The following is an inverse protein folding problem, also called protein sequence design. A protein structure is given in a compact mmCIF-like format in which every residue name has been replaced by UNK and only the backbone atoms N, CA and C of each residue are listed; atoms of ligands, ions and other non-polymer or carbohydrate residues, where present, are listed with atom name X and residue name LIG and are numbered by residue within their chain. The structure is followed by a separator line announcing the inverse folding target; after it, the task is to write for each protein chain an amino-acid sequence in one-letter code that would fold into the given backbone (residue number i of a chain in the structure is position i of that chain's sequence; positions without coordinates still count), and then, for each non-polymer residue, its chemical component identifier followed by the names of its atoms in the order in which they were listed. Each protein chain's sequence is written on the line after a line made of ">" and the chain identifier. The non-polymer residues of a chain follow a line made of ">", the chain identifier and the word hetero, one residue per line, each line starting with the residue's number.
data_IF_785912025053
#
_entry.id   IF_785912025053
#
_cell.length_a   1.000
_cell.length_b   1.000
_cell.length_c   1.000
_cell.angle_alpha   90.00
_cell.angle_beta   90.00
_cell.angle_gamma   90.00
#
_symmetry.space_group_name_H-M   'P 1'
#
loop_
_entity.id
_entity.type
_entity.pdbx_description
1 polymer ?
#
# COMPACT_ATOMS: atom_id res chain seq x y z
N UNK A 1 -23.20 -12.57 -4.91
CA UNK A 1 -24.53 -11.91 -4.19
C UNK A 1 -23.98 -11.94 -2.51
N UNK A 2 -22.69 -12.55 -1.61
CA UNK A 2 -22.46 -12.35 -0.74
C UNK A 2 -21.89 -10.91 -0.52
N UNK A 3 -20.97 -10.82 -1.09
CA UNK A 3 -19.69 -9.97 -1.62
C UNK A 3 -20.56 -8.28 -1.07
N UNK A 4 -21.87 -8.28 -1.93
CA UNK A 4 -22.56 -6.85 -1.73
C UNK A 4 -23.56 -6.63 -0.68
N UNK A 5 -23.70 -7.99 0.36
CA UNK A 5 -24.01 -7.48 2.00
C UNK A 5 -22.84 -7.31 2.68
N UNK A 6 -21.76 -7.80 2.51
CA UNK A 6 -20.76 -7.33 3.68
C UNK A 6 -20.26 -5.98 2.88
N UNK A 7 -20.53 -5.45 2.26
CA UNK A 7 -20.42 -3.94 1.63
C UNK A 7 -21.20 -3.28 1.85
N UNK A 8 -22.17 -3.25 2.51
CA UNK A 8 -23.57 -2.63 2.95
C UNK A 8 -23.52 -1.79 4.22
N UNK A 9 -23.54 -0.15 3.94
CA UNK A 9 -24.13 0.70 5.37
C UNK A 9 -22.43 0.80 6.01
N UNK A 10 -22.26 0.82 7.29
CA UNK A 10 -21.89 1.22 8.33
C UNK A 10 -20.46 0.40 8.26
N UNK A 11 -20.58 -1.11 7.61
CA UNK A 11 -19.42 -2.21 7.83
C UNK A 11 -18.92 -2.24 7.07
N UNK A 12 -19.21 -1.66 5.56
CA UNK A 12 -18.32 -1.42 4.64
C UNK A 12 -17.21 -0.30 4.49
N UNK A 13 -17.62 0.78 4.97
CA UNK A 13 -16.78 1.70 5.73
C UNK A 13 -15.54 1.17 6.27
N UNK A 14 -16.34 0.44 7.03
CA UNK A 14 -15.06 0.29 8.24
C UNK A 14 -14.16 -0.80 7.65
N UNK A 15 -14.79 -1.54 6.84
CA UNK A 15 -13.84 -2.52 5.93
C UNK A 15 -12.86 -2.37 4.77
N UNK A 16 -13.37 -0.89 4.34
CA UNK A 16 -12.42 -0.22 3.44
C UNK A 16 -11.29 0.59 4.55
N UNK A 17 -11.77 0.66 5.15
CA UNK A 17 -10.88 1.75 6.47
C UNK A 17 -9.91 0.72 6.72
N UNK A 18 -10.25 -0.54 7.45
CA UNK A 18 -9.63 -1.83 7.75
C UNK A 18 -8.61 -2.10 6.63
N UNK A 19 -8.72 -2.37 5.48
CA UNK A 19 -8.15 -3.26 4.62
C UNK A 19 -7.11 -2.18 4.09
N UNK A 20 -7.53 -1.07 3.71
CA UNK A 20 -6.26 0.25 3.70
C UNK A 20 -5.49 0.11 4.87
N UNK A 21 -5.94 0.27 5.88
CA UNK A 21 -4.86 0.52 7.38
C UNK A 21 -3.76 -0.97 7.07
N UNK A 22 -4.19 -2.19 6.34
CA UNK A 22 -3.32 -3.24 6.62
C UNK A 22 -2.34 -2.83 5.45
N UNK A 23 -3.11 -2.46 4.05
CA UNK A 23 -2.15 -2.19 2.41
C UNK A 23 -0.83 -1.12 3.37
N UNK A 24 -1.47 -0.24 4.86
CA UNK A 24 -0.61 0.87 4.54
C UNK A 24 0.42 0.40 5.75
N UNK A 25 -0.35 -0.69 6.39
CA UNK A 25 1.27 -1.72 7.04
C UNK A 25 2.46 -2.56 6.25
N UNK A 26 2.09 -2.16 4.98
CA UNK A 26 3.11 -3.34 3.76
C UNK A 26 2.28 -4.84 4.16
N UNK A 27 1.27 -5.00 4.87
CA UNK A 27 0.73 -5.95 4.31
C UNK A 27 -0.02 -6.54 2.78
N UNK A 28 -0.42 -7.66 1.84
CA UNK A 28 0.12 -7.99 0.77
C UNK A 28 -1.94 -7.55 0.73
N UNK A 29 -2.16 -5.89 0.77
CA UNK A 29 -3.86 -6.07 0.45
C UNK A 29 -3.63 -5.23 -0.91
N UNK A 30 -4.50 -5.74 -1.76
CA UNK A 30 -4.05 -4.84 -2.84
C UNK A 30 -5.10 -3.60 -3.19
N UNK A 31 -4.61 -2.29 -2.95
CA UNK A 31 -5.78 -1.24 -2.99
C UNK A 31 -6.35 -1.24 -4.66
N UNK A 32 -5.65 -1.50 -5.62
CA UNK A 32 -5.74 -1.88 -7.24
C UNK A 32 -7.21 -2.45 -6.75
N UNK A 33 -7.87 -3.14 -5.50
CA UNK A 33 -9.03 -3.83 -6.19
C UNK A 33 -9.55 -3.41 -5.20
N UNK A 34 -9.39 -3.20 -3.66
CA UNK A 34 -9.98 -2.15 -2.75
C UNK A 34 -10.95 -1.16 -3.21
N UNK A 35 -10.01 -0.14 -3.65
CA UNK A 35 -10.29 1.47 -3.94
C UNK A 35 -11.41 1.39 -4.99
N UNK A 36 -10.84 1.00 -6.84
CA UNK A 36 -11.80 0.37 -7.21
C UNK A 36 -13.13 -0.27 -7.28
N UNK A 37 -13.21 -0.87 -6.05
CA UNK A 37 -14.76 -1.56 -5.84
C UNK A 37 -15.55 -0.60 -4.88
N UNK A 38 -14.76 0.49 -3.85
CA UNK A 38 -15.49 1.42 -4.21
C UNK A 38 -16.21 2.58 -4.74
N UNK A 39 -15.48 2.73 -5.84
CA UNK A 39 -15.93 3.32 -7.26
C UNK A 39 -17.07 2.54 -7.62
N UNK A 40 -17.30 1.41 -8.06
CA UNK A 40 -17.99 0.28 -8.28
C UNK A 40 -19.06 0.10 -7.95
N UNK A 41 -19.14 0.15 -6.26
CA UNK A 41 -20.05 0.01 -5.20
C UNK A 41 -21.32 1.26 -5.43
N UNK A 42 -20.20 2.54 -5.84
CA UNK A 42 -21.09 3.86 -5.69
C UNK A 42 -22.26 4.11 -6.83
N UNK A 43 -21.27 3.78 -8.28
CA UNK A 43 -21.86 3.32 -9.14
C UNK A 43 -23.69 2.57 -9.27
N UNK A 44 -23.31 1.83 -8.40
CA UNK A 44 -24.72 0.77 -8.62
C UNK A 44 -25.61 1.59 -7.50
N UNK A 45 -25.48 2.90 -6.97
CA UNK A 45 -26.34 3.51 -5.61
C UNK A 45 -26.44 2.45 -4.75
N UNK A 46 -24.96 1.91 -4.62
CA UNK A 46 -25.20 0.63 -3.25
C UNK A 46 -24.41 2.02 -2.19
N UNK A 47 -24.25 1.36 -0.96
CA UNK A 47 -24.03 2.04 0.35
C UNK A 47 -22.89 2.96 0.28
N UNK A 48 -22.33 2.95 -0.61
CA UNK A 48 -21.09 3.83 -0.19
C UNK A 48 -21.45 5.27 -1.86
N UNK A 49 -22.68 5.58 -0.52
CA UNK A 49 -22.83 7.22 -1.21
C UNK A 49 -22.87 8.37 -0.52
N UNK A 50 -21.76 9.37 -0.69
CA UNK A 50 -21.03 9.51 -1.65
C UNK A 50 -19.67 8.67 -1.82
N UNK A 51 -19.09 8.54 -2.71
CA UNK A 51 -17.57 7.89 -2.88
C UNK A 51 -16.76 8.34 -1.98
N UNK A 52 -16.86 10.00 -2.00
CA UNK A 52 -16.04 10.88 -1.61
C UNK A 52 -15.67 9.86 0.19
N UNK A 53 -16.85 9.94 0.77
CA UNK A 53 -16.84 9.35 2.09
C UNK A 53 -15.88 7.82 2.11
N UNK A 54 -15.87 6.78 1.20
CA UNK A 54 -15.51 5.73 1.07
C UNK A 54 -13.65 6.06 0.39
N UNK A 55 -13.36 6.83 -0.35
CA UNK A 55 -12.17 7.45 -0.91
C UNK A 55 -11.67 8.32 0.10
N UNK A 56 -12.25 9.21 1.19
CA UNK A 56 -10.95 9.62 2.41
C UNK A 56 -10.96 8.67 3.40
N UNK A 57 -11.88 7.31 3.43
CA UNK A 57 -11.48 5.98 4.95
C UNK A 57 -11.05 5.29 4.07
N UNK A 58 -10.77 5.08 2.86
CA UNK A 58 -9.86 4.56 2.22
C UNK A 58 -8.49 5.40 2.22
N UNK A 59 -8.01 6.65 2.22
CA UNK A 59 -7.09 7.13 2.07
C UNK A 59 -6.60 7.71 3.75
N UNK A 60 -7.29 8.03 4.63
CA UNK A 60 -7.10 8.01 6.39
C UNK A 60 -6.57 6.41 6.94
N UNK A 61 -7.38 4.98 6.20
CA UNK A 61 -6.99 3.66 6.60
C UNK A 61 -5.38 3.91 6.25
N UNK A 62 -5.30 3.93 4.78
CA UNK A 62 -3.07 4.04 4.10
C UNK A 62 -2.41 5.06 5.18
N UNK A 63 -3.29 6.12 5.09
CA UNK A 63 -2.38 6.99 6.44
C UNK A 63 -1.98 6.59 7.67
N UNK A 64 -2.98 5.98 7.97
CA UNK A 64 -3.04 5.25 9.43
C UNK A 64 -1.30 4.10 9.63
N UNK A 65 -1.95 3.60 8.51
CA UNK A 65 -0.77 1.84 8.48
C UNK A 65 0.73 2.60 8.21
N UNK A 66 0.50 3.58 6.99
CA UNK A 66 1.95 4.14 6.57
C UNK A 66 2.23 4.77 8.07
N UNK A 67 1.63 5.68 9.23
CA UNK A 67 2.50 5.85 10.45
C UNK A 67 2.06 4.73 11.18
N UNK A 68 1.47 3.60 10.86
CA UNK A 68 2.70 2.51 11.63
C UNK A 68 3.93 2.02 11.55
N UNK A 69 4.07 1.87 10.36
CA UNK A 69 5.62 1.64 9.57
C UNK A 69 6.41 2.38 9.75
N UNK A 70 6.46 4.16 9.62
CA UNK A 70 7.24 5.25 9.85
C UNK A 70 7.43 4.81 11.67
N UNK A 71 6.85 4.78 12.08
CA UNK A 71 6.70 4.90 13.87
C UNK A 71 7.33 3.32 14.45
N UNK A 72 7.22 2.59 13.63
CA UNK A 72 8.09 0.76 13.82
C UNK A 72 9.92 1.26 13.56
N UNK A 73 9.95 2.32 12.48
CA UNK A 73 11.14 2.16 11.99
C UNK A 73 11.75 3.51 12.55
N UNK A 74 11.50 4.20 12.72
CA UNK A 74 11.63 5.03 13.64
C UNK A 74 12.18 4.65 15.17
N UNK A 75 11.13 3.96 15.80
CA UNK A 75 11.59 4.06 17.58
C UNK A 75 12.16 2.16 17.43
N UNK A 76 12.30 1.43 16.30
CA UNK A 76 13.09 0.23 16.56
C UNK A 76 14.61 0.59 16.04
N UNK A 77 14.72 1.37 15.15
CA UNK A 77 15.48 2.66 15.14
C UNK A 77 16.84 1.50 13.51
N UNK A 78 17.81 2.12 13.81
CA UNK A 78 19.31 1.27 13.69
C UNK A 78 19.53 0.20 13.93
N UNK A 79 19.47 -0.31 15.52
CA UNK A 79 19.21 -1.64 16.07
C UNK A 79 18.54 -2.68 15.14
N UNK A 80 17.46 -2.31 15.02
CA UNK A 80 16.90 -3.48 14.56
C UNK A 80 17.01 -3.74 13.17
N UNK A 81 17.65 -2.74 11.78
CA UNK A 81 17.98 -2.57 10.77
C UNK A 81 19.59 -3.57 11.01
N UNK A 82 20.33 -2.97 11.99
CA UNK A 82 21.39 -3.68 11.95
C UNK A 82 21.50 -5.17 12.55
N UNK A 83 20.40 -5.92 12.91
CA UNK A 83 20.34 -7.23 12.94
C UNK A 83 19.54 -8.04 11.64
N UNK A 84 18.50 -7.25 11.42
CA UNK A 84 17.57 -7.67 9.97
C UNK A 84 18.05 -7.03 8.53
N UNK A 85 18.91 -6.02 8.56
CA UNK A 85 19.04 -5.32 7.49
C UNK A 85 20.25 -6.46 6.93
N UNK A 86 20.70 -6.86 7.44
CA UNK A 86 21.96 -7.93 6.41
C UNK A 86 21.04 -8.78 5.71
N UNK A 87 19.78 -8.95 5.88
CA UNK A 87 18.83 -10.24 4.74
C UNK A 87 18.89 -9.11 3.56
N UNK A 88 18.68 -7.66 3.59
CA UNK A 88 18.35 -6.58 2.58
C UNK A 88 19.73 -6.11 1.88
N UNK A 89 20.56 -6.64 2.68
CA UNK A 89 21.71 -5.91 2.30
C UNK A 89 22.44 -4.52 3.14
N UNK A 90 21.48 -3.88 3.62
CA UNK A 90 21.86 -3.10 4.50
C UNK A 90 22.75 -2.76 5.79
N UNK A 91 23.83 -1.68 5.10
CA UNK A 91 25.18 -1.84 6.54
C UNK A 91 24.75 -0.41 6.72
N UNK A 92 25.91 0.07 8.26
CA UNK A 92 25.55 1.10 8.59
C UNK A 92 26.11 2.62 7.40
N UNK A 93 26.63 1.80 6.48
CA UNK A 93 27.44 2.90 5.67
C UNK A 93 26.03 3.24 4.73
N UNK A 94 25.28 2.78 4.35
CA UNK A 94 24.26 2.71 3.63
C UNK A 94 23.15 2.94 4.08
N UNK A 95 22.66 3.08 5.47
CA UNK A 95 22.24 3.99 6.35
C UNK A 95 22.24 5.39 6.31
N UNK A 96 23.57 5.53 6.61
CA UNK A 96 23.89 7.13 6.77
C UNK A 96 24.17 7.93 5.52
N UNK A 97 24.01 7.01 4.55
CA UNK A 97 23.83 7.21 2.76
C UNK A 97 22.08 7.82 2.60
N UNK A 98 21.45 7.19 2.92
CA UNK A 98 19.99 6.82 2.99
C UNK A 98 19.19 8.21 3.78
N UNK A 99 19.94 8.13 5.34
CA UNK A 99 19.46 9.63 6.11
C UNK A 99 20.02 10.66 5.14
N UNK A 100 21.08 10.85 4.59
CA UNK A 100 21.31 12.13 4.22
C UNK A 100 20.95 12.33 2.29
N UNK A 101 20.49 11.54 2.05
CA UNK A 101 19.67 11.72 0.59
C UNK A 101 18.05 11.59 1.44
N UNK A 102 18.03 11.40 2.09
CA UNK A 102 16.13 11.90 2.59
C UNK A 102 15.87 12.81 3.24
N UNK A 103 16.94 13.56 3.99
CA UNK A 103 17.13 14.84 4.35
C UNK A 103 16.89 15.75 2.94
N UNK A 104 18.02 15.19 1.78
CA UNK A 104 17.66 16.53 0.98
C UNK A 104 15.98 16.56 -0.40
N UNK A 105 15.65 14.74 -0.13
CA UNK A 105 14.81 14.30 -0.91
C UNK A 105 13.30 13.57 -0.27
N UNK A 106 13.31 13.38 0.96
CA UNK A 106 12.12 12.73 1.55
C UNK A 106 11.10 13.35 1.21
N UNK A 107 10.66 14.05 1.08
CA UNK A 107 9.22 14.63 1.06
C UNK A 107 8.93 14.22 -0.72
N UNK A 108 9.95 14.56 -1.68
CA UNK A 108 9.97 14.18 -2.96
C UNK A 108 9.64 12.80 -3.51
N UNK A 109 10.95 12.13 -2.23
CA UNK A 109 10.85 10.41 -2.73
C UNK A 109 9.81 10.03 -1.85
N UNK A 110 9.12 10.46 -0.81
CA UNK A 110 8.13 9.47 -0.14
C UNK A 110 6.54 9.94 -1.44
N UNK A 111 7.08 11.21 -1.64
CA UNK A 111 5.33 11.50 -2.31
C UNK A 111 5.51 10.85 -3.75
N UNK A 112 6.37 10.45 -4.11
CA UNK A 112 6.99 10.21 -6.21
C UNK A 112 6.59 8.36 -5.74
N UNK A 113 7.34 7.60 -4.68
CA UNK A 113 7.07 6.26 -4.57
C UNK A 113 5.57 5.91 -4.21
N UNK A 114 4.74 6.71 -3.86
CA UNK A 114 3.39 6.54 -3.55
C UNK A 114 2.97 6.26 -4.78
N UNK A 115 3.08 6.29 -5.74
CA UNK A 115 3.11 6.53 -7.13
C UNK A 115 3.44 4.66 -7.64
N UNK A 116 4.61 4.40 -7.24
CA UNK A 116 4.99 3.03 -6.98
C UNK A 116 4.06 1.72 -6.96
N UNK A 117 3.55 0.98 -7.36
CA UNK A 117 2.72 -0.43 -7.29
C UNK A 117 3.80 -1.22 -6.31
N UNK A 118 3.29 -1.49 -5.38
CA UNK A 118 4.93 -2.27 -4.09
C UNK A 118 5.22 -1.81 -3.32
N UNK A 119 5.85 -0.73 -3.82
CA UNK A 119 6.91 0.08 -3.19
C UNK A 119 6.50 1.25 -2.03
N UNK A 120 5.11 1.45 -2.67
CA UNK A 120 3.99 2.79 -2.33
C UNK A 120 4.21 2.92 -0.48
N UNK A 121 3.80 1.27 0.25
CA UNK A 121 3.60 0.80 1.59
C UNK A 121 5.02 1.14 1.91
N UNK A 122 6.14 0.49 1.45
CA UNK A 122 7.46 0.24 1.89
C UNK A 122 7.91 1.76 1.99
N UNK A 123 7.90 2.55 1.52
CA UNK A 123 8.48 3.77 1.22
C UNK A 123 8.19 4.77 2.84
N UNK A 124 7.60 4.11 4.03
CA UNK A 124 7.08 5.00 5.29
C UNK A 124 8.19 4.27 6.01
N UNK A 125 9.15 3.10 5.64
CA UNK A 125 10.19 2.46 6.90
C UNK A 125 10.99 3.68 6.51
N UNK A 126 11.75 3.29 5.31
CA UNK A 126 13.12 4.67 5.08
C UNK A 126 12.89 6.21 5.76
N UNK A 127 11.85 6.68 5.42
CA UNK A 127 11.26 7.92 5.84
C UNK A 127 11.26 7.97 7.53
N UNK A 128 10.87 6.58 8.38
CA UNK A 128 10.77 6.81 9.43
C UNK A 128 12.19 6.06 10.19
N UNK A 129 12.96 5.74 9.75
CA UNK A 129 14.25 5.58 9.68
C UNK A 129 15.53 6.70 9.82
N UNK A 130 15.28 7.83 8.73
CA UNK A 130 15.90 8.90 8.22
C UNK A 130 15.60 9.34 9.38
N UNK A 131 14.48 9.78 10.13
CA UNK A 131 13.72 10.71 10.78
C UNK A 131 13.27 11.84 10.37
N UNK A 132 12.72 11.90 9.40
CA UNK A 132 12.26 12.85 8.16
C UNK A 132 10.75 13.31 9.23
N UNK A 133 10.83 14.71 9.12
CA UNK A 133 9.57 15.50 10.11
C UNK A 133 8.48 15.07 10.07
N UNK A 134 7.66 14.45 10.84
CA UNK A 134 6.36 13.97 11.01
C UNK A 134 5.43 14.47 9.94
N UNK A 135 5.05 16.04 10.01
CA UNK A 135 4.31 16.59 9.55
C UNK A 135 4.28 16.87 8.24
N UNK A 136 5.98 16.86 7.50
CA UNK A 136 5.97 16.58 6.23
C UNK A 136 5.69 15.03 5.64
N UNK A 137 5.78 14.11 6.52
CA UNK A 137 5.54 12.73 6.13
C UNK A 137 3.77 12.70 5.96
N UNK A 138 3.34 13.10 6.73
CA UNK A 138 1.88 12.81 7.05
C UNK A 138 1.24 13.53 5.70
N UNK A 139 1.90 14.97 5.15
CA UNK A 139 0.95 15.80 4.51
C UNK A 139 1.40 14.62 3.10
N UNK A 140 2.31 14.77 2.53
CA UNK A 140 2.69 14.19 1.56
C UNK A 140 2.54 12.59 1.37
N UNK A 141 2.27 12.27 2.46
CA UNK A 141 1.75 10.72 2.19
C UNK A 141 0.35 10.70 2.02
N UNK A 142 -0.57 11.89 2.78
CA UNK A 142 -1.87 11.96 2.31
C UNK A 142 -2.09 12.36 1.10
N UNK A 143 -1.62 13.50 0.65
CA UNK A 143 -1.91 14.10 -0.76
C UNK A 143 -1.79 12.39 -1.67
N UNK A 144 -0.28 11.65 -1.80
CA UNK A 144 -0.05 10.87 -2.62
C UNK A 144 -1.20 9.53 -2.35
N UNK A 145 -1.83 9.17 -1.27
CA UNK A 145 -2.82 8.54 -1.23
C UNK A 145 -3.34 8.81 -1.74
N UNK A 146 -4.24 10.02 -1.32
CA UNK A 146 -5.71 10.36 -1.80
C UNK A 146 -5.70 10.62 -3.28
N UNK A 147 -4.90 10.96 -4.25
CA UNK A 147 -4.42 11.28 -5.73
C UNK A 147 -4.51 9.76 -6.33
N UNK A 148 -3.59 8.77 -5.55
CA UNK A 148 -3.79 7.17 -5.94
C UNK A 148 -5.13 6.75 -6.07
N UNK A 149 -5.83 7.06 -4.39
CA UNK A 149 -7.50 6.11 -4.39
C UNK A 149 -8.45 7.43 -5.36
N UNK A 150 -8.17 8.43 -5.43
CA UNK A 150 -9.00 9.46 -6.50
C UNK A 150 -8.94 8.63 -8.08
N UNK A 151 -7.62 8.46 -8.45
CA UNK A 151 -7.85 7.26 -9.62
C UNK A 151 -8.54 6.20 -9.68
N UNK A 152 -8.34 5.33 -8.57
CA UNK A 152 -8.92 3.65 -8.13
C UNK A 152 -10.32 4.30 -8.24
N UNK A 153 -10.45 4.52 -7.26
CA UNK A 153 -12.21 5.41 -7.19
C UNK A 153 -12.74 5.23 -8.25
N UNK A 154 -11.82 5.89 -9.57
CA UNK A 154 -12.76 6.86 -10.61
C UNK A 154 -12.84 6.24 -11.69
N UNK A 155 -11.88 4.88 -11.62
CA UNK A 155 -11.79 3.64 -12.94
C UNK A 155 -12.95 3.40 -12.17
N UNK A 156 -12.98 3.12 -10.83
CA UNK A 156 -13.95 1.68 -10.41
C UNK A 156 -15.58 2.16 -11.01
N UNK A 157 -16.05 3.09 -10.87
CA UNK A 157 -17.09 4.13 -10.90
C UNK A 157 -17.21 4.36 -12.17
N UNK A 158 -16.09 4.69 -13.65
CA UNK A 158 -16.67 5.09 -14.71
C UNK A 158 -16.54 3.67 -15.61
N UNK A 159 -16.01 2.51 -14.66
CA UNK A 159 -15.75 1.33 -15.74
C UNK A 159 -17.30 0.09 -14.79
N UNK A 160 -17.97 0.62 -14.26
CA UNK A 160 -18.68 0.10 -13.51
C UNK A 160 -19.66 -1.27 -14.20
N UNK A 161 -20.15 -0.57 -15.11
CA UNK A 161 -20.98 -1.83 -16.15
C UNK A 161 -20.03 -2.69 -17.02
N UNK A 162 -18.65 -2.46 -17.12
CA UNK A 162 -17.84 -3.49 -17.51
C UNK A 162 -17.08 -4.49 -16.57
N UNK A 163 -17.31 -3.91 -15.07
CA UNK A 163 -16.47 -5.06 -14.12
C UNK A 163 -16.66 -6.14 -14.27
N UNK A 164 -17.09 -7.06 -14.91
CA UNK A 164 -17.55 -8.17 -15.11
C UNK A 164 -16.14 -8.92 -15.83
N UNK A 165 -15.94 -7.92 -17.00
CA UNK A 165 -14.27 -7.93 -18.19
C UNK A 165 -13.21 -7.73 -16.76
N UNK A 166 -13.18 -6.62 -16.50
CA UNK A 166 -12.02 -6.40 -15.71
C UNK A 166 -12.00 -7.49 -14.13
N UNK A 167 -12.72 -7.84 -13.68
CA UNK A 167 -12.76 -8.78 -12.78
C UNK A 167 -11.66 -10.11 -13.43
N UNK A 168 -12.83 -10.38 -14.48
CA UNK A 168 -12.41 -11.70 -15.19
C UNK A 168 -10.58 -11.77 -15.43
N UNK A 169 -10.06 -10.14 -16.09
CA UNK A 169 -8.62 -10.02 -16.41
C UNK A 169 -7.91 -9.94 -15.19
N UNK A 170 -8.43 -9.57 -14.01
CA UNK A 170 -7.85 -9.44 -12.74
C UNK A 170 -7.50 -10.66 -12.47
N UNK A 171 -8.68 -11.58 -12.57
CA UNK A 171 -8.38 -12.64 -11.48
C UNK A 171 -7.06 -13.86 -12.56
N UNK A 172 -7.21 -13.30 -13.91
CA UNK A 172 -6.24 -14.11 -14.99
C UNK A 172 -4.67 -13.51 -14.67
N UNK A 173 -4.57 -12.70 -14.38
CA UNK A 173 -3.37 -11.89 -14.32
C UNK A 173 -3.09 -12.01 -12.64
N UNK A 174 -3.69 -12.15 -11.77
CA UNK A 174 -3.48 -12.52 -10.13
C UNK A 174 -3.03 -13.77 -9.89
N UNK A 175 -3.53 -14.99 -10.78
CA UNK A 175 -3.13 -16.43 -11.09
C UNK A 175 -1.19 -16.38 -11.64
N UNK A 176 -1.69 -15.52 -12.56
CA UNK A 176 -0.14 -15.45 -13.37
C UNK A 176 0.89 -15.13 -12.14
N UNK A 177 0.85 -13.81 -11.54
CA UNK A 177 1.05 -13.45 -10.46
C UNK A 177 1.60 -14.18 -9.11
N UNK A 178 0.52 -14.86 -8.84
CA UNK A 178 0.82 -15.91 -8.07
C UNK A 178 1.95 -17.13 -8.53
N UNK A 179 1.45 -17.28 -9.62
CA UNK A 179 2.81 -19.19 -10.28
C UNK A 179 4.32 -17.94 -10.21
N UNK A 180 4.39 -17.21 -10.76
CA UNK A 180 5.23 -16.22 -10.97
C UNK A 180 6.00 -16.19 -9.42
N UNK A 181 5.64 -16.00 -8.47
CA UNK A 181 5.54 -15.58 -6.94
C UNK A 181 5.94 -16.80 -6.49
N UNK A 182 5.48 -18.06 -6.47
CA UNK A 182 5.46 -19.61 -6.44
C UNK A 182 7.34 -19.71 -7.09
N UNK A 183 7.10 -19.53 -7.79
CA UNK A 183 8.53 -19.95 -9.10
C UNK A 183 9.93 -19.10 -8.58
N UNK A 184 9.37 -18.07 -8.17
CA UNK A 184 10.65 -17.44 -7.55
C UNK A 184 11.39 -17.55 -6.23
N UNK A 185 10.03 -17.96 -5.82
CA UNK A 185 10.44 -18.07 -3.80
C UNK A 185 11.01 -20.19 -4.33
N UNK A 186 10.54 -20.62 -4.82
CA UNK A 186 10.98 -22.31 -5.33
C UNK A 186 12.28 -21.83 -5.50
N UNK A 187 12.79 -21.18 -7.00
CA UNK A 187 14.05 -20.80 -7.42
C UNK A 187 14.62 -20.21 -5.96
N UNK A 188 14.36 -19.21 -5.82
CA UNK A 188 14.92 -18.66 -4.19
C UNK A 188 15.92 -19.61 -3.20
N UNK A 189 14.66 -20.53 -2.78
CA UNK A 189 14.70 -21.38 -1.61
C UNK A 189 15.85 -22.77 -2.44
N UNK A 190 15.87 -23.10 -3.85
CA UNK A 190 16.50 -23.84 -4.54
C UNK A 190 18.24 -23.45 -4.14
N UNK A 191 18.46 -22.22 -4.53
CA UNK A 191 19.66 -21.49 -4.81
C UNK A 191 20.28 -21.54 -3.56
N UNK A 192 19.73 -21.04 -2.12
CA UNK A 192 19.92 -21.17 -0.92
C UNK A 192 20.39 -22.39 -0.33
N UNK A 193 19.56 -23.76 -0.54
CA UNK A 193 20.00 -24.82 -0.29
C UNK A 193 21.18 -25.52 -1.25
N UNK A 194 21.58 -24.75 -2.43
CA UNK A 194 23.19 -25.50 -2.93
C UNK A 194 23.84 -24.57 -2.50
N UNK A 195 23.34 -23.41 -1.71
CA UNK A 195 24.50 -22.65 -1.47
C UNK A 195 25.42 -23.33 0.24
N UNK A 196 24.56 -23.94 0.67
CA UNK A 196 25.13 -24.94 1.51
C UNK A 196 25.72 -25.66 1.52
#
# INVERSE_FOLDING_TARGET
>A
MMLGYVFKGLYGYALVFALMVLEGVSLPVPSEVVMPLVGYYASLGGFIDPPVLGLLLGTLGSLVGSLIDYYTAYYLGTPFLLRYGRLFGLDKNRLGSLSRWFSKYGAAAVFGFRFLPGFRALISFPAGLAGMRIVGFVVVTFLGHLIWDSILVYIGYAFATQWSIIIGLVDRYLYIIAVIAVIVIVIYIVMKLRMR
#
